data_IF_604437171235
#
_entry.id   IF_604437171235
#
_cell.length_a   1.000
_cell.length_b   1.000
_cell.length_c   1.000
_cell.angle_alpha   90.00
_cell.angle_beta   90.00
_cell.angle_gamma   90.00
#
_symmetry.space_group_name_H-M   'P 1'
#
loop_
_entity.id
_entity.type
_entity.pdbx_description
1 polymer ?
#
# COMPACT_ATOMS: atom_id res chain seq x y z
N UNK A 1 31.09 30.13 -35.32
CA UNK A 1 29.38 30.10 -36.17
C UNK A 1 28.38 30.96 -35.49
N UNK A 2 27.80 31.26 -36.01
CA UNK A 2 26.94 33.16 -35.68
C UNK A 2 25.39 32.44 -35.17
N UNK A 3 25.58 32.96 -34.05
CA UNK A 3 23.99 33.01 -33.77
C UNK A 3 23.37 34.01 -32.99
N UNK A 4 22.16 34.01 -34.07
CA UNK A 4 21.98 35.80 -34.10
C UNK A 4 20.58 35.83 -33.23
N UNK A 5 20.20 36.54 -32.01
CA UNK A 5 19.44 36.82 -31.20
C UNK A 5 18.40 37.98 -32.12
N UNK A 6 17.38 37.88 -32.19
CA UNK A 6 16.14 38.74 -33.05
C UNK A 6 15.15 38.63 -31.65
N UNK A 7 14.90 40.47 -31.66
CA UNK A 7 14.41 40.58 -30.87
C UNK A 7 13.18 40.97 -31.62
N UNK A 8 11.97 40.55 -30.67
CA UNK A 8 10.33 41.38 -31.38
C UNK A 8 9.61 41.60 -30.32
N UNK A 9 9.48 42.68 -30.01
CA UNK A 9 8.56 43.45 -29.25
C UNK A 9 7.38 43.76 -29.99
N UNK A 10 5.93 43.44 -29.60
CA UNK A 10 4.62 43.91 -29.96
C UNK A 10 4.01 43.75 -29.18
N UNK A 11 3.97 45.16 -28.43
CA UNK A 11 2.87 45.52 -27.85
C UNK A 11 1.57 45.23 -28.36
N UNK A 12 0.41 44.90 -27.54
CA UNK A 12 -1.03 45.75 -26.96
C UNK A 12 -2.04 45.00 -25.92
N UNK A 13 -2.23 45.68 -25.14
CA UNK A 13 -3.10 45.86 -24.02
C UNK A 13 -4.82 45.07 -24.66
N UNK A 14 -5.33 44.18 -24.07
CA UNK A 14 -6.55 44.00 -24.10
C UNK A 14 -7.26 43.38 -22.66
N UNK A 15 -7.78 44.62 -21.88
CA UNK A 15 -8.78 44.15 -20.75
C UNK A 15 -9.92 43.91 -21.13
N UNK A 16 -10.12 42.20 -20.63
CA UNK A 16 -11.59 41.96 -20.85
C UNK A 16 -12.04 41.28 -19.26
N UNK A 17 -12.28 42.31 -18.29
CA UNK A 17 -13.43 41.70 -17.07
C UNK A 17 -14.00 41.13 -17.63
N UNK A 18 -13.75 39.52 -17.04
CA UNK A 18 -14.92 38.25 -17.03
C UNK A 18 -15.41 38.53 -15.40
N UNK A 19 -16.40 38.87 -15.71
CA UNK A 19 -17.46 38.97 -14.10
C UNK A 19 -17.59 37.64 -14.21
N UNK A 20 -17.24 36.63 -13.25
CA UNK A 20 -17.11 35.26 -12.90
C UNK A 20 -17.55 35.19 -11.65
N UNK A 21 -18.77 34.67 -11.89
CA UNK A 21 -19.72 34.29 -10.24
C UNK A 21 -18.12 33.51 -9.44
N UNK A 22 -18.29 33.53 -8.30
CA UNK A 22 -17.54 32.87 -7.43
C UNK A 22 -18.39 31.41 -7.09
N UNK A 23 -17.89 30.69 -7.99
CA UNK A 23 -18.76 29.15 -7.37
C UNK A 23 -18.21 28.95 -6.45
N UNK A 24 -19.27 28.47 -5.29
CA UNK A 24 -18.89 27.76 -3.91
C UNK A 24 -17.78 26.60 -4.52
N UNK A 25 -16.50 27.08 -3.48
CA UNK A 25 -16.00 25.39 -3.37
C UNK A 25 -16.07 24.13 -2.32
N UNK A 26 -17.26 23.62 -2.81
CA UNK A 26 -17.55 22.18 -2.06
C UNK A 26 -16.42 21.55 -1.97
N UNK A 27 -15.74 21.56 -0.65
CA UNK A 27 -14.61 20.75 -0.84
C UNK A 27 -15.56 19.04 -0.34
N UNK A 28 -15.24 18.06 -0.89
CA UNK A 28 -15.63 17.21 -0.94
C UNK A 28 -14.64 16.23 -0.03
N UNK A 29 -14.82 15.26 0.68
CA UNK A 29 -13.98 14.61 1.28
C UNK A 29 -13.98 13.35 0.88
N UNK A 30 -12.95 13.50 0.17
CA UNK A 30 -12.49 12.00 -0.48
C UNK A 30 -12.23 10.95 0.38
N UNK A 31 -13.42 10.48 0.88
CA UNK A 31 -13.47 8.93 1.05
C UNK A 31 -13.03 8.00 0.22
N UNK A 32 -11.32 7.43 0.29
CA UNK A 32 -11.16 6.88 -0.53
C UNK A 32 -12.04 5.65 -0.19
N UNK A 33 -13.05 4.71 -1.04
CA UNK A 33 -13.17 3.93 -0.93
C UNK A 33 -12.61 2.67 -1.09
N UNK A 34 -11.52 1.92 0.19
CA UNK A 34 -10.65 1.09 0.01
C UNK A 34 -11.00 -0.08 -0.66
N UNK A 35 -10.29 -0.22 -2.24
CA UNK A 35 -10.81 -1.07 -2.81
C UNK A 35 -10.26 -2.67 -1.74
N UNK A 36 -11.05 -3.44 -1.31
CA UNK A 36 -10.64 -4.56 -1.02
C UNK A 36 -9.97 -5.51 -2.21
N UNK A 37 -8.32 -5.18 -1.55
CA UNK A 37 -7.50 -5.92 -2.54
C UNK A 37 -8.00 -7.44 -2.59
N UNK A 38 -8.26 -8.30 -3.08
CA UNK A 38 -8.28 -9.86 -3.24
C UNK A 38 -6.92 -10.22 -3.10
N UNK A 39 -6.98 -11.09 -1.74
CA UNK A 39 -5.71 -11.71 -1.17
C UNK A 39 -5.21 -12.96 -1.76
N UNK A 40 -4.22 -13.11 -2.51
CA UNK A 40 -4.29 -14.62 -3.04
C UNK A 40 -4.16 -15.87 -1.64
N UNK A 41 -4.66 -17.11 -2.37
CA UNK A 41 -4.96 -18.24 -1.29
C UNK A 41 -3.71 -19.15 -1.83
N UNK A 42 -2.89 -18.55 -2.84
CA UNK A 42 -1.81 -19.86 -2.98
C UNK A 42 -0.57 -18.38 -3.61
N UNK A 43 0.18 -18.67 -3.40
CA UNK A 43 1.67 -17.57 -3.80
C UNK A 43 2.77 -18.64 -3.61
N UNK A 44 3.81 -18.01 -3.93
CA UNK A 44 5.19 -18.06 -3.94
C UNK A 44 6.11 -16.61 -2.81
N UNK A 45 6.54 -17.50 -1.62
CA UNK A 45 6.86 -16.20 -0.47
C UNK A 45 8.18 -15.87 -1.28
N UNK A 46 8.46 -14.07 -1.41
CA UNK A 46 9.79 -13.68 -1.74
C UNK A 46 10.35 -12.67 -1.02
N UNK A 47 9.93 -12.56 0.64
CA UNK A 47 10.31 -11.78 1.37
C UNK A 47 9.64 -12.28 2.72
N UNK A 48 10.44 -12.15 3.28
CA UNK A 48 9.27 -12.51 5.03
C UNK A 48 10.40 -11.47 5.83
N UNK A 49 9.68 -10.63 6.66
CA UNK A 49 10.29 -9.53 7.53
C UNK A 49 9.37 -8.91 8.60
N UNK A 50 10.36 -9.84 10.07
CA UNK A 50 9.89 -9.38 11.51
C UNK A 50 9.68 -8.05 11.92
N UNK A 51 8.41 -7.51 11.60
CA UNK A 51 8.33 -5.70 11.71
C UNK A 51 7.95 -6.02 13.35
N UNK A 52 7.36 -4.46 13.77
CA UNK A 52 7.41 -4.12 14.78
C UNK A 52 5.65 -5.05 15.57
N UNK A 53 4.51 -4.57 14.38
CA UNK A 53 3.28 -5.04 14.92
C UNK A 53 2.76 -6.37 14.47
N UNK A 54 3.76 -7.21 13.44
CA UNK A 54 3.49 -8.34 12.66
C UNK A 54 4.93 -8.46 12.01
N UNK A 55 4.56 -9.80 11.38
CA UNK A 55 5.11 -10.33 10.43
C UNK A 55 4.68 -9.68 8.88
N UNK A 56 5.58 -9.31 8.28
CA UNK A 56 5.10 -8.62 6.60
C UNK A 56 5.97 -9.51 5.76
N UNK A 57 5.18 -10.29 5.03
CA UNK A 57 5.62 -11.16 3.73
C UNK A 57 4.55 -10.89 2.18
N UNK A 58 5.87 -10.69 1.48
CA UNK A 58 6.07 -10.47 0.02
C UNK A 58 5.49 -11.78 -0.64
N UNK A 59 4.67 -11.55 -1.66
CA UNK A 59 4.35 -12.41 -2.35
C UNK A 59 3.88 -12.57 -3.87
N UNK A 60 4.09 -13.76 -4.37
CA UNK A 60 4.22 -13.25 -6.31
C UNK A 60 2.75 -14.51 -6.39
N UNK A 61 1.46 -14.03 -6.58
CA UNK A 61 0.67 -15.48 -7.02
C UNK A 61 1.04 -16.39 -8.54
N UNK A 62 0.16 -17.11 -8.85
CA UNK A 62 0.16 -17.98 -10.04
C UNK A 62 0.31 -17.20 -11.39
N UNK A 63 -0.72 -15.79 -11.19
CA UNK A 63 -1.19 -15.37 -12.16
C UNK A 63 0.51 -14.07 -12.42
N UNK A 64 1.50 -14.08 -11.96
CA UNK A 64 2.60 -13.36 -11.61
C UNK A 64 2.08 -11.78 -10.73
N UNK A 65 0.86 -12.18 -10.24
CA UNK A 65 0.76 -10.56 -9.40
C UNK A 65 1.23 -10.65 -8.06
N UNK A 66 2.26 -9.60 -7.73
CA UNK A 66 3.01 -9.15 -6.57
C UNK A 66 2.23 -8.59 -5.56
N UNK A 67 2.47 -9.07 -4.40
CA UNK A 67 1.55 -8.34 -3.07
C UNK A 67 2.64 -8.24 -2.38
N UNK A 68 2.53 -7.01 -1.80
CA UNK A 68 3.86 -6.19 -0.69
C UNK A 68 2.97 -6.37 0.44
N UNK A 69 3.86 -6.53 1.69
CA UNK A 69 3.89 -6.37 3.01
C UNK A 69 2.71 -7.05 3.18
N UNK A 70 2.37 -7.98 2.97
CA UNK A 70 0.99 -8.93 3.51
C UNK A 70 1.22 -9.24 5.10
N UNK A 71 0.31 -8.81 5.58
CA UNK A 71 0.44 -8.90 7.16
C UNK A 71 0.26 -10.27 7.53
N UNK A 72 0.74 -11.11 8.10
CA UNK A 72 0.86 -12.17 9.00
C UNK A 72 0.97 -12.41 10.56
N UNK A 73 0.58 -13.70 11.40
CA UNK A 73 1.50 -13.76 12.59
C UNK A 73 2.45 -13.69 12.45
N UNK A 74 3.13 -13.47 14.01
CA UNK A 74 4.45 -13.67 14.17
C UNK A 74 5.41 -14.45 13.80
N UNK A 75 4.83 -16.14 14.31
CA UNK A 75 4.82 -17.33 14.42
C UNK A 75 5.45 -17.61 12.82
N UNK A 76 4.97 -17.13 11.53
CA UNK A 76 5.06 -17.37 10.65
C UNK A 76 6.38 -16.71 10.02
N UNK A 77 7.03 -15.69 10.13
CA UNK A 77 8.66 -15.19 10.14
C UNK A 77 9.55 -15.86 10.89
N UNK A 78 9.24 -16.94 11.99
CA UNK A 78 9.84 -17.37 12.94
C UNK A 78 10.17 -18.80 12.33
N UNK A 79 9.33 -19.12 10.78
CA UNK A 79 9.71 -20.52 10.19
C UNK A 79 10.00 -19.68 8.79
N UNK A 80 10.98 -18.74 8.24
CA UNK A 80 11.74 -17.80 7.30
C UNK A 80 12.43 -19.31 6.52
N UNK A 81 13.31 -19.67 7.04
CA UNK A 81 14.39 -21.10 6.31
C UNK A 81 13.44 -21.98 5.44
N UNK A 82 12.14 -22.22 5.99
CA UNK A 82 10.86 -23.07 6.01
C UNK A 82 10.36 -22.76 4.54
N UNK A 83 9.73 -21.58 4.52
CA UNK A 83 8.92 -21.18 3.65
C UNK A 83 9.58 -19.73 2.23
N UNK A 84 10.78 -19.02 3.02
CA UNK A 84 11.19 -18.31 2.02
C UNK A 84 11.26 -19.07 0.49
N UNK A 85 11.18 -18.53 -0.58
CA UNK A 85 10.84 -18.82 -2.00
C UNK A 85 9.90 -20.60 -2.40
N UNK A 86 9.53 -20.48 -1.18
CA UNK A 86 8.56 -22.23 -1.30
C UNK A 86 7.07 -21.37 -1.98
N UNK A 87 6.26 -22.55 -3.02
CA UNK A 87 5.09 -22.02 -3.20
C UNK A 87 3.84 -22.80 -1.91
N UNK A 88 3.10 -21.52 -1.37
CA UNK A 88 2.40 -21.86 -0.34
C UNK A 88 1.13 -21.54 -0.38
N UNK A 89 -0.20 -22.47 0.57
CA UNK A 89 -1.13 -22.21 0.55
C UNK A 89 -1.27 -21.15 2.04
N UNK A 90 -1.97 -20.49 1.71
CA UNK A 90 -2.60 -19.13 2.35
C UNK A 90 -3.56 -19.45 3.07
N UNK A 91 -3.66 -19.39 4.39
CA UNK A 91 -5.19 -19.42 5.13
C UNK A 91 -5.21 -17.73 6.01
N UNK A 92 -6.14 -17.03 5.87
CA UNK A 92 -6.01 -15.79 6.62
C UNK A 92 -7.55 -16.00 7.63
N UNK A 93 -7.59 -14.86 8.76
CA UNK A 93 -8.22 -14.68 9.93
C UNK A 93 -8.21 -13.25 10.15
N UNK A 94 -9.50 -13.19 10.56
CA UNK A 94 -9.30 -11.42 11.56
C UNK A 94 -8.44 -12.25 13.10
N UNK A 95 -7.31 -10.86 13.17
CA UNK A 95 -6.62 -11.01 14.46
C UNK A 95 -6.58 -9.81 15.23
N UNK A 96 -6.55 -9.82 16.28
CA UNK A 96 -6.67 -8.44 17.07
C UNK A 96 -4.70 -8.59 17.24
N UNK A 97 -4.88 -6.78 16.90
CA UNK A 97 -3.28 -6.72 16.34
C UNK A 97 -3.63 -5.47 17.63
N UNK A 98 -2.21 -5.33 18.34
CA UNK A 98 -2.14 -3.94 18.89
C UNK A 98 -1.08 -2.72 18.10
N UNK A 99 -1.36 -1.57 18.46
CA UNK A 99 -0.86 -0.42 17.17
C UNK A 99 0.90 -0.28 17.57
N UNK A 100 0.76 -0.80 18.53
CA UNK A 100 2.82 0.07 19.34
C UNK A 100 3.14 -1.35 20.49
N UNK A 101 4.16 -1.04 20.60
CA UNK A 101 4.51 -1.59 22.24
C UNK A 101 4.75 -0.98 23.06
N UNK A 102 4.78 0.36 22.96
CA UNK A 102 4.59 1.39 24.55
C UNK A 102 3.28 2.17 24.65
N UNK A 103 3.17 2.53 26.25
CA UNK A 103 1.93 3.06 26.51
C UNK A 103 1.30 4.48 26.12
N UNK A 104 1.92 5.17 25.70
CA UNK A 104 1.15 6.44 25.29
C UNK A 104 1.33 6.91 23.54
N UNK A 105 0.34 7.32 23.19
CA UNK A 105 -0.98 7.34 23.28
C UNK A 105 -1.41 5.92 22.27
N UNK A 106 -0.95 5.19 22.64
CA UNK A 106 -1.25 3.53 22.10
C UNK A 106 -1.51 2.46 22.46
N UNK A 107 -1.28 1.44 21.98
CA UNK A 107 -2.17 0.02 22.39
C UNK A 107 -3.60 -0.12 22.44
N UNK A 108 -4.00 0.58 21.56
CA UNK A 108 -5.57 0.43 20.59
C UNK A 108 -5.14 -0.90 19.97
N UNK A 109 -6.53 -1.67 20.41
CA UNK A 109 -6.15 -3.21 19.69
C UNK A 109 -7.21 -2.92 18.57
N UNK A 110 -7.00 -3.43 17.06
CA UNK A 110 -8.26 -3.22 15.84
C UNK A 110 -8.29 -4.32 15.52
N UNK A 111 -9.16 -5.07 15.05
CA UNK A 111 -8.97 -5.89 13.93
C UNK A 111 -8.64 -6.45 12.95
N UNK A 112 -7.42 -6.74 12.38
CA UNK A 112 -6.60 -6.73 11.14
C UNK A 112 -7.00 -8.47 10.65
N UNK A 113 -7.05 -8.75 9.19
CA UNK A 113 -7.07 -9.54 8.92
C UNK A 113 -6.08 -9.75 8.50
N UNK A 114 -4.50 -11.31 9.00
CA UNK A 114 -3.71 -12.04 9.10
C UNK A 114 -3.70 -12.83 8.42
N UNK A 115 -2.59 -13.48 7.54
CA UNK A 115 -2.14 -14.86 7.08
C UNK A 115 -1.99 -15.63 8.48
N UNK A 116 -2.97 -16.20 9.01
CA UNK A 116 -2.74 -17.46 10.16
C UNK A 116 -2.45 -18.44 10.11
N UNK A 117 -2.16 -18.71 8.82
CA UNK A 117 -1.98 -20.02 8.59
C UNK A 117 -0.90 -20.60 7.25
N UNK A 118 0.11 -20.81 6.74
CA UNK A 118 1.03 -20.97 5.90
C UNK A 118 1.62 -22.34 5.78
N UNK A 119 1.16 -23.48 4.42
CA UNK A 119 1.20 -24.35 4.63
C UNK A 119 2.36 -24.58 2.60
N UNK A 120 3.23 -25.69 2.80
CA UNK A 120 4.23 -25.50 1.57
C UNK A 120 2.96 -26.24 0.98
N UNK A 121 3.26 -26.13 -0.78
CA UNK A 121 2.02 -26.74 -1.53
C UNK A 121 3.75 -27.53 -2.49
N UNK A 122 3.45 -29.06 -2.55
CA UNK A 122 4.34 -29.70 -3.07
C UNK A 122 3.43 -29.86 -4.65
#
# INVERSE_FOLDING_TARGET
>A
MKSTFILSTVATATTLAIASTIGFLINTPSGQAQQQMTRPTVATVKSMINGDISCYVDLRDPKGKYYQQVPARFEICGKEKTFLNKKVRLTYGKVRVIDCQSAEPCGKTRLETLITRMAIIR
#
